data_IF_633553834446
#
_entry.id   IF_633553834446
#
_cell.length_a   1.000
_cell.length_b   1.000
_cell.length_c   1.000
_cell.angle_alpha   90.00
_cell.angle_beta   90.00
_cell.angle_gamma   90.00
#
_symmetry.space_group_name_H-M   'P 1'
#
loop_
_entity.id
_entity.type
_entity.pdbx_description
1 polymer ?
#
# COMPACT_ATOMS: atom_id res chain seq x y z
N UNK A 1 -21.95 -5.35 -9.47
CA UNK A 1 -20.95 -5.12 -9.06
C UNK A 1 -19.40 -6.06 -9.21
N UNK A 2 -18.48 -5.09 -9.61
CA UNK A 2 -17.04 -5.55 -10.37
C UNK A 2 -16.41 -6.51 -9.42
N UNK A 3 -16.61 -6.27 -8.24
CA UNK A 3 -15.38 -7.16 -7.17
C UNK A 3 -13.99 -6.18 -7.37
N UNK A 4 -12.91 -6.57 -6.79
CA UNK A 4 -11.52 -5.58 -6.60
C UNK A 4 -11.15 -6.27 -7.25
N UNK A 5 -9.60 -5.89 -7.70
CA UNK A 5 -8.75 -6.73 -8.26
C UNK A 5 -7.88 -7.12 -7.35
N UNK A 6 -8.02 -8.09 -7.26
CA UNK A 6 -7.12 -9.09 -6.34
C UNK A 6 -5.62 -9.52 -7.37
N UNK A 7 -4.69 -9.66 -8.10
CA UNK A 7 -3.98 -10.05 -8.59
C UNK A 7 -3.97 -9.27 -9.94
N UNK A 8 -2.93 -8.97 -10.33
CA UNK A 8 -1.97 -8.60 -11.81
C UNK A 8 -0.80 -8.75 -12.43
N UNK A 9 -1.27 -9.27 -13.14
CA UNK A 9 0.57 -9.61 -14.09
C UNK A 9 0.73 -8.00 -14.58
N UNK A 10 2.56 -8.23 -14.84
CA UNK A 10 2.94 -6.94 -14.95
C UNK A 10 3.89 -8.00 -15.93
N UNK A 11 4.08 -7.81 -17.02
CA UNK A 11 4.79 -8.05 -18.45
C UNK A 11 4.82 -9.51 -18.35
N UNK A 12 6.40 -10.05 -18.41
CA UNK A 12 5.96 -11.71 -19.05
C UNK A 12 6.66 -12.30 -17.55
N UNK A 13 7.14 -11.93 -16.35
CA UNK A 13 7.76 -12.53 -15.10
C UNK A 13 7.32 -12.29 -13.93
N UNK A 14 6.91 -11.11 -14.21
CA UNK A 14 6.26 -10.37 -12.71
C UNK A 14 4.64 -10.43 -12.30
N UNK A 15 4.22 -10.44 -10.93
CA UNK A 15 3.00 -10.04 -10.87
C UNK A 15 2.33 -9.63 -9.76
N UNK A 16 1.71 -9.10 -9.15
CA UNK A 16 0.84 -8.21 -8.00
C UNK A 16 0.03 -8.37 -7.65
N UNK A 17 0.18 -9.10 -6.56
CA UNK A 17 -0.98 -9.22 -5.69
C UNK A 17 -2.14 -8.16 -4.35
N UNK A 18 -3.02 -8.44 -4.56
CA UNK A 18 -3.83 -7.13 -3.54
C UNK A 18 -4.90 -7.87 -2.71
N UNK A 19 -4.27 -7.53 -1.25
CA UNK A 19 -5.05 -7.71 -0.26
C UNK A 19 -6.50 -6.49 1.09
N UNK A 20 -7.21 -7.07 0.44
CA UNK A 20 -7.85 -6.11 1.16
C UNK A 20 -8.97 -6.50 2.69
N UNK A 21 -9.24 -5.79 3.34
CA UNK A 21 -10.03 -5.84 4.84
C UNK A 21 -11.07 -6.27 4.19
N UNK A 22 -12.28 -6.96 5.47
CA UNK A 22 -13.52 -6.71 5.59
C UNK A 22 -14.38 -5.60 5.10
N UNK A 23 -13.81 -4.30 5.49
CA UNK A 23 -14.54 -2.57 5.02
C UNK A 23 -13.91 -2.19 3.22
N UNK A 24 -13.21 -3.40 2.94
CA UNK A 24 -12.94 -3.34 1.08
C UNK A 24 -11.79 -2.82 0.82
N UNK A 25 -11.07 -2.05 2.11
CA UNK A 25 -9.87 -1.37 2.10
C UNK A 25 -8.26 -2.17 1.18
N UNK A 26 -8.04 -1.74 0.94
CA UNK A 26 -6.47 -2.16 0.58
C UNK A 26 -5.63 -2.12 1.35
N UNK A 27 -4.94 -3.12 2.29
CA UNK A 27 -4.22 -3.10 3.59
C UNK A 27 -2.97 -3.51 2.75
N UNK A 28 -3.09 -4.55 2.01
CA UNK A 28 -0.84 -4.90 1.26
C UNK A 28 -1.44 -5.24 -0.15
N UNK A 29 -0.20 -4.97 -0.58
CA UNK A 29 0.43 -5.10 -1.81
C UNK A 29 1.46 -5.96 -2.15
N UNK A 30 1.71 -7.01 -2.63
CA UNK A 30 3.23 -7.63 -3.05
C UNK A 30 3.24 -7.70 -4.65
N UNK A 31 4.91 -7.40 -4.96
CA UNK A 31 5.02 -7.69 -6.09
C UNK A 31 6.13 -8.83 -6.09
N UNK A 32 5.92 -9.71 -7.27
CA UNK A 32 6.89 -10.80 -7.19
C UNK A 32 7.37 -10.71 -8.43
N UNK A 33 8.49 -11.02 -8.65
CA UNK A 33 9.30 -11.51 -9.70
C UNK A 33 9.97 -12.45 -9.67
N UNK A 34 9.75 -13.16 -10.86
CA UNK A 34 10.46 -15.28 -11.06
C UNK A 34 9.64 -15.67 -9.57
N UNK A 35 10.11 -16.24 -8.39
CA UNK A 35 9.76 -16.79 -6.94
C UNK A 35 10.17 -16.01 -6.07
N UNK A 36 10.47 -14.68 -6.09
CA UNK A 36 10.68 -13.95 -5.12
C UNK A 36 10.17 -12.58 -4.81
N UNK A 37 10.00 -12.33 -4.08
CA UNK A 37 9.26 -11.02 -3.00
C UNK A 37 10.22 -9.88 -3.66
N UNK A 38 9.77 -9.30 -4.67
CA UNK A 38 10.98 -7.34 -4.97
C UNK A 38 10.28 -6.35 -4.31
N UNK A 39 8.78 -6.51 -3.65
CA UNK A 39 8.31 -5.08 -3.33
C UNK A 39 7.17 -5.91 -2.66
N UNK A 40 7.00 -4.74 -0.93
CA UNK A 40 5.71 -4.65 -0.19
C UNK A 40 5.15 -4.14 0.40
N UNK A 41 3.75 -3.82 0.02
CA UNK A 41 3.40 -2.41 0.83
C UNK A 41 2.34 -2.77 1.95
N UNK A 42 2.33 -2.32 2.53
CA UNK A 42 1.31 -2.18 3.97
C UNK A 42 0.91 -0.72 3.99
N UNK A 43 -0.38 -0.95 4.32
CA UNK A 43 -1.70 0.56 4.08
C UNK A 43 -2.34 0.33 5.72
N UNK A 44 -2.30 1.72 6.20
CA UNK A 44 -3.34 1.33 7.65
C UNK A 44 -3.90 2.75 7.60
N UNK A 45 -5.60 2.94 7.83
CA UNK A 45 -6.42 3.70 7.27
C UNK A 45 -6.86 4.05 8.99
N UNK A 46 -7.39 5.43 8.94
CA UNK A 46 -8.48 5.41 10.48
C UNK A 46 -9.94 4.88 10.15
N UNK A 47 -10.90 5.02 11.01
CA UNK A 47 -12.06 4.89 11.12
C UNK A 47 -13.06 6.01 10.13
N UNK A 48 -12.53 6.51 9.79
CA UNK A 48 -13.23 7.31 8.63
C UNK A 48 -12.95 6.89 7.10
N UNK A 49 -12.16 5.76 6.64
CA UNK A 49 -11.33 5.08 5.61
C UNK A 49 -10.45 5.75 5.29
N UNK A 50 -9.81 6.90 5.59
CA UNK A 50 -8.87 7.77 4.99
C UNK A 50 -7.35 6.98 5.20
N UNK A 51 -6.58 6.94 4.30
CA UNK A 51 -5.03 6.12 4.49
C UNK A 51 -4.38 7.04 5.63
N UNK A 52 -3.93 6.56 6.47
CA UNK A 52 -3.51 7.29 7.22
C UNK A 52 -1.59 7.31 7.31
N UNK A 53 -1.23 5.40 6.98
CA UNK A 53 -0.30 5.04 6.94
C UNK A 53 0.58 4.51 5.83
N UNK A 54 1.85 4.52 5.19
CA UNK A 54 2.25 3.19 4.11
C UNK A 54 3.27 3.15 4.75
N UNK A 55 3.51 1.63 4.72
CA UNK A 55 5.54 1.28 4.98
C UNK A 55 5.43 -0.15 3.77
N UNK A 56 6.57 0.36 3.11
CA UNK A 56 6.98 -0.02 1.64
C UNK A 56 8.23 -0.83 2.00
N UNK A 57 8.67 -2.15 1.70
CA UNK A 57 9.67 -2.43 1.22
C UNK A 57 10.29 -2.87 -0.16
N UNK A 58 11.36 -2.41 -0.74
CA UNK A 58 11.53 -2.19 -2.06
C UNK A 58 12.86 -3.09 -2.19
N UNK A 59 13.44 -4.45 -2.58
CA UNK A 59 14.67 -4.45 -2.37
C UNK A 59 15.83 -4.67 -1.41
N UNK A 60 14.92 -4.90 0.01
CA UNK A 60 15.62 -4.85 1.25
C UNK A 60 15.45 -3.24 1.40
N UNK A 61 15.16 -2.17 0.74
CA UNK A 61 14.78 -0.94 1.16
C UNK A 61 13.86 -0.48 2.30
N UNK A 62 13.52 0.06 3.25
CA UNK A 62 12.42 -0.01 3.59
C UNK A 62 12.26 1.97 3.52
N UNK A 63 10.49 1.83 3.15
CA UNK A 63 10.20 3.91 2.89
C UNK A 63 9.15 3.99 3.77
N UNK A 64 8.92 4.71 5.10
CA UNK A 64 7.30 4.56 5.90
C UNK A 64 7.06 5.92 5.17
N UNK A 65 5.65 6.22 5.68
CA UNK A 65 4.81 7.37 4.95
C UNK A 65 3.65 7.42 5.78
N UNK A 66 3.32 8.98 6.78
CA UNK A 66 2.63 9.64 7.20
C UNK A 66 1.53 10.25 6.88
N UNK A 67 0.41 10.40 6.67
CA UNK A 67 -0.92 11.43 6.00
C UNK A 67 -1.37 11.66 7.65
N UNK A 68 -1.05 13.08 7.39
CA UNK A 68 -2.31 14.19 8.18
C UNK A 68 -3.37 14.83 7.46
N UNK A 69 -4.35 14.50 8.06
CA UNK A 69 -5.92 15.36 7.59
C UNK A 69 -7.07 15.72 9.07
N UNK A 70 -7.46 16.71 8.36
CA UNK A 70 -8.63 17.84 8.85
C UNK A 70 -10.01 17.68 7.90
N UNK A 71 -10.90 17.02 8.53
CA UNK A 71 -11.69 16.07 7.74
C UNK A 71 -11.37 15.86 6.70
N UNK A 72 -12.00 15.71 5.56
CA UNK A 72 -11.55 15.22 4.40
C UNK A 72 -10.19 16.19 3.71
N UNK A 73 -9.34 16.89 4.11
CA UNK A 73 -8.74 17.56 3.28
C UNK A 73 -7.26 17.07 4.09
N UNK A 74 -6.34 16.40 2.99
CA UNK A 74 -5.06 16.17 3.36
C UNK A 74 -4.05 17.49 3.77
N UNK A 75 -3.52 17.30 4.68
CA UNK A 75 -2.65 18.44 4.97
C UNK A 75 -1.04 18.29 4.93
N UNK A 76 -0.75 17.05 5.09
CA UNK A 76 0.78 16.48 5.08
C UNK A 76 1.10 14.83 4.23
N UNK A 77 1.98 14.72 4.03
CA UNK A 77 2.70 13.51 3.92
C UNK A 77 4.12 13.96 4.90
N UNK A 78 4.51 12.77 5.48
CA UNK A 78 5.49 12.83 6.60
C UNK A 78 6.16 11.45 6.44
N UNK A 79 7.49 11.86 5.27
CA UNK A 79 8.67 10.46 5.45
C UNK A 79 9.24 10.55 6.48
N UNK A 80 10.05 9.30 7.73
CA UNK A 80 11.15 9.68 8.99
C UNK A 80 12.02 10.46 7.94
N UNK A 81 12.91 11.39 8.34
CA UNK A 81 13.93 12.54 8.47
C UNK A 81 13.04 14.21 7.66
N UNK A 82 11.64 13.83 7.78
CA UNK A 82 11.12 15.45 7.33
C UNK A 82 10.41 15.71 8.78
N UNK A 83 10.70 16.84 9.51
CA UNK A 83 10.30 17.18 10.45
C UNK A 83 9.92 18.86 10.85
#
# INVERSE_FOLDING_TARGET
>A
AWGNLIEKAVGIVRWQTFTYDCENRLVKTETMADTQVESTSSYQYDSLGRRVGKQSEIKGQSDQKRFLWQGLRMLREESPGQS
#
